data_IF_852657572876
#
_entry.id   IF_852657572876
#
_cell.length_a   1.000
_cell.length_b   1.000
_cell.length_c   1.000
_cell.angle_alpha   90.00
_cell.angle_beta   90.00
_cell.angle_gamma   90.00
#
_symmetry.space_group_name_H-M   'P 1'
#
loop_
_entity.id
_entity.type
_entity.pdbx_description
1 polymer ?
#
# COMPACT_ATOMS: atom_id res chain seq x y z
N UNK A 1 -20.64 0.85 -34.55
CA UNK A 1 -20.24 2.35 -33.45
C UNK A 1 -19.24 3.02 -33.68
N UNK A 2 -19.06 4.27 -33.36
CA UNK A 2 -18.21 5.04 -33.51
C UNK A 2 -17.74 5.12 -32.14
N UNK A 3 -16.44 5.61 -32.28
CA UNK A 3 -15.34 6.22 -31.20
C UNK A 3 -15.27 7.97 -31.58
N UNK A 4 -15.63 8.60 -30.54
CA UNK A 4 -15.01 10.15 -30.77
C UNK A 4 -13.99 10.20 -30.11
N UNK A 5 -13.23 10.89 -30.69
CA UNK A 5 -12.06 11.86 -31.01
C UNK A 5 -11.91 12.86 -30.37
N UNK A 6 -10.35 13.80 -29.79
CA UNK A 6 -10.44 15.31 -29.48
C UNK A 6 -9.84 15.60 -30.45
N UNK A 7 -9.18 14.78 -31.50
CA UNK A 7 -7.94 15.23 -31.86
C UNK A 7 -7.96 13.95 -33.02
N UNK A 8 -7.16 14.20 -34.43
CA UNK A 8 -6.78 13.16 -34.76
C UNK A 8 -5.28 12.87 -34.55
N UNK A 9 -5.46 10.87 -34.48
CA UNK A 9 -4.21 10.03 -34.00
C UNK A 9 -3.64 9.80 -35.32
N UNK A 10 -2.11 9.95 -35.30
CA UNK A 10 -1.65 9.44 -36.34
C UNK A 10 -1.76 7.58 -36.51
N UNK A 11 -1.99 7.42 -35.95
CA UNK A 11 -1.75 5.11 -35.58
C UNK A 11 -3.85 5.06 -35.54
N UNK A 12 -4.07 5.92 -35.51
CA UNK A 12 -5.63 5.40 -35.92
C UNK A 12 -6.09 4.26 -36.36
N UNK A 13 -5.43 3.78 -37.20
CA UNK A 13 -5.73 2.69 -37.85
C UNK A 13 -5.98 1.19 -36.87
N UNK A 14 -4.03 1.69 -36.00
CA UNK A 14 -3.83 0.37 -35.46
C UNK A 14 -4.95 0.31 -33.77
N UNK A 15 -5.16 1.81 -33.57
CA UNK A 15 -5.89 2.12 -32.34
C UNK A 15 -7.00 1.20 -32.84
N UNK A 16 -7.82 1.51 -33.88
CA UNK A 16 -9.25 0.63 -34.82
C UNK A 16 -8.97 -0.73 -34.33
N UNK A 17 -8.04 -1.34 -34.76
CA UNK A 17 -7.66 -2.51 -34.59
C UNK A 17 -7.88 -3.48 -33.33
N UNK A 18 -6.99 -2.45 -32.29
CA UNK A 18 -6.52 -2.73 -31.06
C UNK A 18 -8.08 -2.75 -30.05
N UNK A 19 -8.91 -2.19 -30.66
CA UNK A 19 -10.33 -2.09 -30.43
C UNK A 19 -11.34 -3.22 -30.90
N UNK A 20 -10.71 -3.45 -32.20
CA UNK A 20 -11.50 -4.40 -32.54
C UNK A 20 -11.23 -5.89 -31.83
N UNK A 21 -10.20 -5.79 -31.59
CA UNK A 21 -9.52 -6.72 -30.52
C UNK A 21 -10.13 -7.24 -29.61
N UNK A 22 -10.32 -5.75 -28.80
CA UNK A 22 -10.83 -5.91 -27.32
C UNK A 22 -12.18 -6.45 -27.05
N UNK A 23 -13.00 -5.94 -28.36
CA UNK A 23 -14.31 -5.89 -28.11
C UNK A 23 -15.02 -6.56 -29.57
N UNK A 24 -14.43 -6.93 -30.23
CA UNK A 24 -14.92 -7.91 -31.03
C UNK A 24 -15.59 -7.33 -32.51
N UNK A 25 -15.57 -5.90 -32.31
CA UNK A 25 -15.95 -4.55 -33.60
C UNK A 25 -15.14 -3.49 -34.14
N UNK A 26 -14.67 -3.22 -35.02
CA UNK A 26 -14.10 -2.42 -35.85
C UNK A 26 -14.78 -0.92 -35.61
N UNK A 27 -14.54 -0.04 -34.49
CA UNK A 27 -14.99 0.89 -34.87
C UNK A 27 -14.64 2.12 -35.68
N UNK A 28 -15.67 3.10 -35.97
CA UNK A 28 -15.46 4.31 -36.83
C UNK A 28 -14.60 4.90 -35.84
N UNK A 29 -13.13 5.66 -35.91
CA UNK A 29 -13.09 7.07 -35.16
C UNK A 29 -13.69 8.06 -36.33
N UNK A 30 -13.88 8.80 -35.35
CA UNK A 30 -14.54 10.43 -35.76
C UNK A 30 -13.79 11.76 -34.76
N UNK A 31 -13.25 12.85 -35.32
CA UNK A 31 -13.29 13.83 -34.40
C UNK A 31 -14.17 15.00 -34.62
N UNK A 32 -15.16 15.21 -33.95
CA UNK A 32 -16.07 15.86 -34.33
C UNK A 32 -16.11 17.13 -33.97
N UNK A 33 -16.74 18.11 -35.09
CA UNK A 33 -16.10 19.63 -35.28
C UNK A 33 -17.46 20.55 -34.71
N UNK A 34 -18.79 19.82 -34.40
CA UNK A 34 -19.73 20.79 -34.22
C UNK A 34 -21.06 19.62 -33.59
N UNK A 35 -21.69 20.25 -32.60
CA UNK A 35 -23.31 19.69 -31.98
C UNK A 35 -22.35 18.87 -31.07
N UNK A 36 -23.71 18.08 -30.53
CA UNK A 36 -23.72 16.89 -29.06
C UNK A 36 -22.29 16.24 -28.42
N UNK A 37 -22.13 15.58 -30.73
CA UNK A 37 -21.04 15.05 -29.94
C UNK A 37 -19.45 15.62 -29.73
N UNK A 38 -19.60 17.10 -30.02
CA UNK A 38 -18.32 17.96 -29.85
C UNK A 38 -18.48 18.25 -28.15
N UNK A 39 -19.68 18.79 -27.80
CA UNK A 39 -19.77 19.01 -26.55
C UNK A 39 -19.43 17.05 -25.53
N UNK A 40 -19.75 16.40 -26.04
CA UNK A 40 -19.53 15.31 -24.88
C UNK A 40 -17.91 14.98 -25.10
N UNK A 41 -17.45 15.30 -26.30
CA UNK A 41 -15.75 15.14 -26.16
C UNK A 41 -15.71 15.83 -25.24
N UNK A 42 -15.30 17.34 -25.06
CA UNK A 42 -15.22 18.23 -24.75
C UNK A 42 -15.66 18.41 -23.12
N UNK A 43 -16.60 17.83 -23.00
CA UNK A 43 -17.02 17.12 -21.40
C UNK A 43 -15.87 15.58 -20.84
N UNK A 44 -16.11 14.75 -21.97
CA UNK A 44 -15.02 14.01 -21.41
C UNK A 44 -13.49 14.53 -21.26
N UNK A 45 -13.06 15.45 -22.11
CA UNK A 45 -11.51 15.92 -22.10
C UNK A 45 -11.39 16.68 -20.83
N UNK A 46 -12.89 17.42 -20.30
CA UNK A 46 -13.03 18.44 -18.80
C UNK A 46 -12.86 17.15 -17.67
N UNK A 47 -13.34 16.41 -17.67
CA UNK A 47 -13.69 15.26 -16.29
C UNK A 47 -11.93 14.44 -16.30
N UNK A 48 -11.21 14.42 -17.65
CA UNK A 48 -10.36 13.62 -18.09
C UNK A 48 -8.84 13.96 -17.18
N UNK A 49 -9.29 15.56 -17.46
CA UNK A 49 -8.20 16.66 -17.28
C UNK A 49 -8.30 16.86 -15.59
N UNK A 50 -9.40 16.82 -15.12
CA UNK A 50 -9.44 17.35 -13.45
C UNK A 50 -9.35 16.06 -12.55
N UNK A 51 -9.46 14.63 -13.08
CA UNK A 51 -9.21 13.28 -12.35
C UNK A 51 -7.85 13.33 -12.50
N UNK A 52 -7.26 13.44 -13.87
CA UNK A 52 -5.56 13.69 -13.70
C UNK A 52 -5.09 14.35 -12.46
N UNK A 53 -5.30 16.22 -12.12
CA UNK A 53 -5.04 16.99 -11.81
C UNK A 53 -5.63 16.33 -10.20
N UNK A 54 -6.14 15.85 -9.99
CA UNK A 54 -6.83 14.89 -8.57
C UNK A 54 -5.84 14.07 -7.83
N UNK A 55 -5.47 13.31 -9.25
CA UNK A 55 -4.56 12.18 -9.07
C UNK A 55 -3.31 12.26 -8.68
N UNK A 56 -2.38 13.42 -9.48
CA UNK A 56 -1.45 14.31 -9.28
C UNK A 56 -1.49 14.56 -8.06
N UNK A 57 -1.81 15.26 -7.88
CA UNK A 57 -2.00 16.22 -6.28
C UNK A 57 -2.59 15.21 -5.11
N UNK A 58 -2.58 14.56 -4.93
CA UNK A 58 -2.91 13.23 -4.18
C UNK A 58 -1.27 11.98 -4.06
N UNK A 59 -1.28 12.06 -4.84
CA UNK A 59 0.61 11.29 -5.28
C UNK A 59 1.64 12.29 -4.46
N UNK A 60 1.40 13.54 -4.99
CA UNK A 60 2.28 14.78 -4.50
C UNK A 60 2.43 14.58 -2.68
N UNK A 61 0.54 14.40 -2.08
CA UNK A 61 0.54 14.63 -1.04
C UNK A 61 1.38 13.68 -0.51
N UNK A 62 1.12 12.65 -0.90
CA UNK A 62 1.57 11.16 0.02
C UNK A 62 2.91 11.67 0.00
N UNK A 63 3.68 11.86 -1.24
CA UNK A 63 5.49 11.68 -1.16
C UNK A 63 5.70 12.33 -0.55
N UNK A 64 4.84 14.09 0.01
CA UNK A 64 5.18 15.10 0.48
C UNK A 64 5.32 14.65 2.18
N UNK A 65 4.34 13.66 2.54
CA UNK A 65 3.99 12.50 3.70
C UNK A 65 4.84 12.23 4.48
N UNK A 66 5.53 11.11 2.87
CA UNK A 66 6.83 10.19 3.60
C UNK A 66 7.40 10.87 3.59
N UNK A 67 8.21 12.32 3.12
CA UNK A 67 9.34 13.01 3.24
C UNK A 67 9.37 13.23 4.23
N UNK A 68 7.77 13.85 4.89
CA UNK A 68 8.47 14.67 6.40
C UNK A 68 8.33 13.67 7.34
N UNK A 69 7.24 11.94 7.17
CA UNK A 69 7.85 11.43 8.06
C UNK A 69 9.14 10.60 8.36
N UNK A 70 10.30 10.32 6.97
CA UNK A 70 11.43 10.29 6.99
C UNK A 70 11.92 11.20 7.71
N UNK A 71 12.07 12.09 8.00
CA UNK A 71 12.64 13.55 8.49
C UNK A 71 12.35 13.61 9.96
N UNK A 72 11.34 13.73 9.96
CA UNK A 72 10.45 13.20 11.90
C UNK A 72 11.34 11.87 12.46
N UNK A 73 11.09 10.75 11.68
CA UNK A 73 12.04 9.55 12.08
C UNK A 73 13.16 9.84 11.98
N UNK A 74 14.21 10.44 11.54
CA UNK A 74 15.79 10.51 11.37
C UNK A 74 16.12 9.33 10.09
N UNK A 75 15.35 9.09 9.30
CA UNK A 75 15.76 7.79 8.04
C UNK A 75 14.93 8.54 7.14
N UNK A 76 15.57 7.57 5.72
CA UNK A 76 14.62 7.98 4.35
C UNK A 76 13.39 7.92 4.66
N UNK A 77 12.81 8.75 3.59
CA UNK A 77 11.46 8.58 3.40
C UNK A 77 10.92 6.69 2.79
N UNK A 78 10.50 6.61 3.58
CA UNK A 78 10.39 4.91 3.76
C UNK A 78 9.14 4.48 2.81
N UNK A 79 9.57 3.62 1.95
CA UNK A 79 8.61 2.98 0.88
C UNK A 79 7.40 1.66 1.21
N UNK A 80 8.31 1.02 1.77
CA UNK A 80 7.29 -0.01 2.87
C UNK A 80 7.49 -0.16 4.08
N UNK A 81 6.23 -0.05 4.54
CA UNK A 81 5.89 0.02 6.19
C UNK A 81 5.14 -1.16 6.43
N UNK A 82 5.60 -1.76 7.12
CA UNK A 82 4.84 -2.75 7.74
C UNK A 82 4.62 -2.52 9.86
N UNK A 83 3.18 -2.41 9.74
CA UNK A 83 2.32 -2.58 11.03
C UNK A 83 2.10 -3.76 11.69
N UNK A 84 2.32 -3.56 13.05
CA UNK A 84 2.28 -4.97 13.81
C UNK A 84 1.28 -4.61 15.11
N UNK A 85 -0.14 -5.28 15.12
CA UNK A 85 -0.97 -4.73 16.35
C UNK A 85 -1.80 -6.45 16.75
N UNK A 86 -1.24 -6.40 18.22
CA UNK A 86 -1.82 -7.66 19.08
C UNK A 86 -3.62 -7.46 19.10
N UNK A 87 -4.16 -8.51 18.90
CA UNK A 87 -5.60 -8.15 19.64
C UNK A 87 -5.90 -9.28 20.00
N UNK A 88 -6.95 -9.56 21.13
CA UNK A 88 -7.16 -10.49 21.82
C UNK A 88 -8.87 -10.86 21.78
N UNK A 89 -9.02 -11.88 21.08
CA UNK A 89 -10.28 -12.39 20.63
C UNK A 89 -10.89 -13.37 21.66
N UNK A 90 -11.81 -12.49 22.21
CA UNK A 90 -12.62 -13.30 23.07
C UNK A 90 -11.80 -14.56 24.33
N UNK A 91 -10.80 -13.92 24.51
CA UNK A 91 -10.71 -14.75 26.04
C UNK A 91 -9.47 -15.76 25.90
N UNK A 92 -9.42 -16.43 24.25
CA UNK A 92 -8.66 -17.78 24.56
C UNK A 92 -7.31 -17.35 23.64
N UNK A 93 -7.97 -16.62 22.21
CA UNK A 93 -6.79 -16.82 21.01
C UNK A 93 -6.64 -15.29 20.87
N UNK A 94 -4.91 -15.37 20.90
CA UNK A 94 -4.41 -14.36 20.80
C UNK A 94 -3.98 -14.19 19.28
N UNK A 95 -4.39 -13.08 18.77
CA UNK A 95 -4.01 -13.10 17.22
C UNK A 95 -3.72 -11.48 17.18
N UNK A 96 -2.41 -11.86 15.97
CA UNK A 96 -2.03 -10.61 15.57
C UNK A 96 -1.98 -10.42 14.06
N UNK A 97 -1.68 -8.75 13.44
CA UNK A 97 -2.45 -8.44 12.62
C UNK A 97 -1.25 -7.24 11.86
N UNK A 98 -0.55 -8.16 11.07
CA UNK A 98 0.36 -7.11 10.06
C UNK A 98 -0.42 -6.64 8.68
N UNK A 99 -0.31 -5.02 9.02
CA UNK A 99 -0.50 -4.64 7.94
C UNK A 99 0.74 -4.30 7.17
N UNK A 100 0.28 -3.47 5.50
CA UNK A 100 1.16 -3.18 4.64
C UNK A 100 1.16 -2.03 3.98
N UNK A 101 2.14 -0.65 3.96
CA UNK A 101 2.15 0.00 3.39
C UNK A 101 2.80 -0.36 1.82
N UNK A 102 2.64 0.12 0.84
CA UNK A 102 3.88 0.59 -0.14
C UNK A 102 3.57 1.98 -0.76
N UNK A 103 4.19 2.58 -0.89
CA UNK A 103 4.31 3.95 -1.44
C UNK A 103 2.86 4.75 -0.58
N UNK A 104 2.61 4.72 0.51
CA UNK A 104 1.73 5.25 1.22
C UNK A 104 0.33 4.94 1.05
N UNK A 105 0.50 3.65 0.13
CA UNK A 105 -0.80 3.25 -0.31
C UNK A 105 -1.15 1.91 0.24
N UNK A 106 -2.05 1.25 0.82
CA UNK A 106 -2.23 0.06 1.74
C UNK A 106 -2.13 -1.20 0.73
N UNK A 107 -0.95 -2.33 0.73
CA UNK A 107 -1.09 -3.06 -0.16
C UNK A 107 -1.80 -4.46 0.53
N UNK A 108 -2.94 -4.79 0.36
CA UNK A 108 -3.79 -5.63 1.06
C UNK A 108 -3.23 -7.34 0.74
N UNK A 109 -2.47 -7.30 -0.28
CA UNK A 109 -2.26 -8.79 -1.05
C UNK A 109 -1.09 -9.11 0.33
N UNK A 110 -0.14 -8.22 0.86
CA UNK A 110 0.30 -8.28 1.71
C UNK A 110 0.22 -8.47 3.28
N UNK A 111 -1.24 -8.08 3.65
CA UNK A 111 -1.55 -8.14 4.94
C UNK A 111 -1.47 -9.78 5.21
N UNK A 112 -0.80 -9.57 6.81
CA UNK A 112 -1.14 -11.55 7.21
C UNK A 112 -1.80 -10.84 8.56
N UNK A 113 -2.02 -12.38 9.12
CA UNK A 113 -2.55 -12.34 10.52
C UNK A 113 -1.56 -14.30 10.97
N UNK A 114 -1.25 -13.46 12.28
CA UNK A 114 -0.66 -14.54 13.18
C UNK A 114 -1.33 -15.27 14.33
N UNK A 115 -1.64 -16.51 14.05
CA UNK A 115 -1.39 -16.64 15.47
C UNK A 115 -0.75 -17.02 16.37
N UNK A 116 -0.95 -16.40 17.39
CA UNK A 116 0.25 -16.79 18.63
C UNK A 116 -0.43 -17.73 19.50
N UNK A 117 0.78 -18.90 19.73
CA UNK A 117 0.62 -19.87 20.48
C UNK A 117 1.55 -20.22 21.38
N UNK A 118 0.91 -20.92 22.36
CA UNK A 118 1.95 -21.39 23.71
C UNK A 118 1.62 -20.17 24.70
N UNK A 119 1.11 -18.81 24.57
CA UNK A 119 0.73 -18.40 25.66
C UNK A 119 -0.34 -18.27 26.86
N UNK A 120 -0.18 -18.74 27.47
CA UNK A 120 -1.61 -19.21 28.41
C UNK A 120 -2.26 -17.82 28.90
N UNK A 121 -1.33 -16.54 28.89
CA UNK A 121 -1.43 -15.64 29.68
C UNK A 121 -1.43 -14.19 28.70
N UNK A 122 -2.10 -13.33 28.79
CA UNK A 122 -1.92 -11.71 27.92
C UNK A 122 -0.98 -11.68 28.44
N UNK A 123 0.44 -12.02 27.93
CA UNK A 123 1.30 -11.28 27.20
C UNK A 123 1.55 -10.22 26.36
N UNK A 124 1.44 -9.33 25.94
CA UNK A 124 1.38 -8.65 24.76
C UNK A 124 2.80 -8.88 24.31
N UNK A 125 3.82 -8.81 24.63
CA UNK A 125 5.65 -8.33 24.86
C UNK A 125 5.61 -9.42 24.36
N UNK A 126 5.36 -11.06 24.92
CA UNK A 126 5.70 -12.76 24.34
C UNK A 126 4.76 -12.61 22.98
N UNK A 127 3.76 -12.12 22.42
CA UNK A 127 2.84 -12.26 21.39
C UNK A 127 3.86 -11.68 20.61
N UNK A 128 4.09 -10.24 21.11
CA UNK A 128 4.53 -9.43 19.90
C UNK A 128 6.13 -9.87 19.45
N UNK A 129 6.75 -10.68 20.58
CA UNK A 129 8.03 -11.04 20.32
C UNK A 129 8.00 -12.53 19.35
N UNK A 130 6.75 -13.44 19.32
CA UNK A 130 6.79 -14.16 18.60
C UNK A 130 6.15 -13.67 17.13
N UNK A 131 5.55 -12.84 17.11
CA UNK A 131 4.75 -12.35 15.57
C UNK A 131 6.02 -12.03 14.69
N UNK A 132 6.84 -10.88 15.74
CA UNK A 132 8.42 -10.06 14.77
C UNK A 132 9.17 -11.02 13.84
N UNK A 133 9.67 -12.27 15.41
CA UNK A 133 10.54 -13.16 15.00
C UNK A 133 9.99 -14.32 13.93
N UNK A 134 8.78 -14.71 14.26
CA UNK A 134 7.85 -15.67 12.66
C UNK A 134 7.71 -14.58 11.62
N UNK A 135 7.69 -13.40 11.23
CA UNK A 135 7.23 -12.38 10.13
C UNK A 135 8.87 -12.94 9.40
N UNK A 136 10.03 -12.38 11.03
CA UNK A 136 11.53 -12.37 9.47
C UNK A 136 12.45 -13.73 9.49
N UNK A 137 11.58 -14.62 10.06
CA UNK A 137 12.19 -16.21 9.59
C UNK A 137 12.21 -16.35 8.65
N UNK A 138 10.64 -16.49 8.26
CA UNK A 138 9.93 -16.38 7.01
C UNK A 138 10.08 -15.29 5.87
N UNK A 139 11.16 -14.09 6.23
CA UNK A 139 12.08 -12.84 5.62
C UNK A 139 13.59 -13.81 5.15
N UNK A 140 13.45 -14.34 5.86
CA UNK A 140 15.47 -14.69 6.31
C UNK A 140 15.63 -16.22 5.07
N UNK A 141 13.83 -16.64 4.80
CA UNK A 141 13.74 -17.96 4.50
C UNK A 141 13.19 -17.52 3.13
N UNK A 142 13.27 -16.37 2.56
CA UNK A 142 12.74 -15.80 1.22
C UNK A 142 11.11 -16.68 0.63
N UNK A 143 10.65 -16.74 2.05
CA UNK A 143 9.40 -17.34 1.60
C UNK A 143 8.12 -16.39 0.91
N UNK A 144 7.17 -16.86 0.31
CA UNK A 144 6.50 -15.93 -1.10
C UNK A 144 6.04 -15.46 -0.26
N UNK A 145 6.06 -14.09 -0.60
CA UNK A 145 4.67 -13.16 0.42
C UNK A 145 4.95 -12.45 1.93
N UNK A 146 6.83 -12.97 2.21
CA UNK A 146 7.45 -12.29 2.77
C UNK A 146 8.64 -12.35 2.73
N UNK A 147 9.49 -11.98 1.81
CA UNK A 147 10.38 -12.01 0.92
C UNK A 147 10.83 -9.75 0.50
N UNK A 148 9.72 -9.56 0.73
CA UNK A 148 10.19 -8.01 0.64
C UNK A 148 10.74 -7.53 2.31
N UNK A 149 11.74 -6.71 2.16
CA UNK A 149 12.25 -5.88 3.66
C UNK A 149 11.56 -4.17 3.81
N UNK A 150 10.82 -4.31 4.87
CA UNK A 150 10.19 -2.88 5.14
C UNK A 150 11.66 -2.25 5.51
N UNK A 151 10.73 -0.54 4.71
CA UNK A 151 11.68 0.65 5.82
C UNK A 151 11.42 0.95 7.06
N UNK A 152 10.33 0.53 7.61
CA UNK A 152 10.24 0.97 8.42
C UNK A 152 8.90 0.30 9.25
N UNK A 153 8.82 -0.37 10.61
CA UNK A 153 7.99 -1.28 11.29
C UNK A 153 7.78 -0.25 12.15
N UNK A 154 6.18 0.06 12.28
CA UNK A 154 5.37 0.16 13.45
C UNK A 154 4.39 -0.75 14.50
N UNK A 155 5.34 -0.12 15.40
CA UNK A 155 4.35 -1.12 16.71
C UNK A 155 3.44 -0.64 17.39
N UNK A 156 2.15 -1.33 17.21
CA UNK A 156 1.18 -0.37 17.79
C UNK A 156 1.13 -0.91 19.81
N UNK A 157 1.78 -0.08 20.64
CA UNK A 157 2.16 0.02 21.70
C UNK A 157 3.37 1.20 21.96
N UNK A 158 3.78 1.52 23.49
CA UNK A 158 4.71 2.63 23.76
C UNK A 158 5.92 1.47 23.26
N UNK A 159 7.31 2.60 23.59
CA UNK A 159 8.37 2.17 23.71
C UNK A 159 8.72 0.86 23.91
N UNK A 160 8.03 0.20 25.13
CA UNK A 160 8.37 -0.97 25.48
C UNK A 160 8.45 -1.85 24.70
N UNK A 161 7.13 -2.15 23.69
CA UNK A 161 6.84 -3.28 22.46
C UNK A 161 7.79 -2.91 21.79
N UNK A 162 8.04 -1.48 21.13
CA UNK A 162 9.32 -1.30 20.12
C UNK A 162 10.64 -2.12 20.30
N UNK A 163 10.91 -2.15 21.63
CA UNK A 163 12.42 -2.83 22.46
C UNK A 163 12.31 -4.15 22.18
N UNK A 164 10.97 -4.58 22.26
CA UNK A 164 10.71 -5.93 22.20
C UNK A 164 11.13 -6.38 20.54
N UNK A 165 10.40 -5.67 19.70
CA UNK A 165 10.53 -5.65 18.22
C UNK A 165 11.82 -5.39 17.78
N UNK A 166 12.93 -4.38 18.42
CA UNK A 166 14.12 -4.91 17.92
C UNK A 166 15.05 -5.81 18.66
N UNK A 167 14.88 -6.31 19.52
CA UNK A 167 15.39 -7.54 20.32
C UNK A 167 15.13 -8.69 19.21
N UNK A 168 13.75 -8.95 19.28
CA UNK A 168 13.92 -10.15 18.29
C UNK A 168 14.07 -10.19 16.76
N UNK A 169 14.76 -8.61 16.29
CA UNK A 169 15.31 -8.65 14.65
C UNK A 169 16.61 -8.65 15.26
N UNK A 170 17.60 -8.10 16.38
CA UNK A 170 18.68 -8.40 16.42
C UNK A 170 19.06 -10.14 16.43
N UNK A 171 18.43 -10.59 17.50
CA UNK A 171 18.66 -12.12 17.53
C UNK A 171 18.42 -13.03 16.02
N UNK A 172 17.81 -12.40 15.00
CA UNK A 172 17.89 -13.01 13.57
C UNK A 172 19.20 -11.88 12.74
N UNK A 173 19.80 -10.89 13.66
CA UNK A 173 20.83 -10.54 12.91
C UNK A 173 20.32 -9.30 11.71
N UNK A 174 18.85 -8.65 12.14
CA UNK A 174 18.90 -8.31 11.19
C UNK A 174 18.33 -6.88 12.06
N UNK A 175 18.31 -5.43 11.35
CA UNK A 175 18.20 -4.23 11.51
C UNK A 175 17.34 -3.56 10.91
N UNK A 176 16.24 -3.04 11.45
CA UNK A 176 15.53 -2.02 10.59
C UNK A 176 14.91 -1.04 11.21
N UNK A 177 14.24 0.04 10.84
CA UNK A 177 14.08 1.02 11.72
C UNK A 177 12.79 0.78 12.37
N UNK A 178 12.52 1.00 13.99
CA UNK A 178 10.82 0.41 14.43
C UNK A 178 10.69 1.12 15.51
N UNK A 179 9.57 1.83 15.51
CA UNK A 179 8.82 3.00 16.66
C UNK A 179 7.73 2.37 16.95
N UNK A 180 7.35 2.32 18.20
CA UNK A 180 5.93 2.39 18.79
C UNK A 180 5.03 3.67 18.34
N UNK A 181 4.28 3.19 18.14
CA UNK A 181 2.65 4.08 18.08
C UNK A 181 2.11 4.19 19.37
N UNK A 182 2.01 5.34 19.74
CA UNK A 182 1.07 5.25 20.99
C UNK A 182 -0.15 6.75 20.43
N UNK A 183 -1.46 5.81 21.34
CA UNK A 183 -2.71 6.85 21.08
C UNK A 183 -2.22 8.02 22.01
N UNK A 184 -2.50 9.49 21.43
CA UNK A 184 -2.83 10.53 22.34
C UNK A 184 -4.26 10.08 22.65
N UNK A 185 -4.35 10.29 24.48
CA UNK A 185 -4.93 10.41 25.04
C UNK A 185 -5.67 11.60 25.26
N UNK A 186 -6.05 12.82 24.44
CA UNK A 186 -6.65 14.02 24.67
C UNK A 186 -8.01 13.70 24.25
#
# INVERSE_FOLDING_TARGET
KRVLLPFEIDDGELFAELLEQQYGRRPKLHVPQRGDNLRLVELACKNAFEEAERVTGREERVSATLTLLGKMLAIPAPKRMESFDISNISGTDIVASMVVFQEGKPKKSDYKRFKVEGLTDQDDYASMRQVVTRRFVHYKAGDKGFDEAPDLLLIDGGVTHAKVAVAALQELNLSFPVFGMVKDLS
#
